data_IF_665723263747
#
_entry.id   IF_665723263747
#
_cell.length_a   1.000
_cell.length_b   1.000
_cell.length_c   1.000
_cell.angle_alpha   90.00
_cell.angle_beta   90.00
_cell.angle_gamma   90.00
#
_symmetry.space_group_name_H-M   'P 1'
#
loop_
_entity.id
_entity.type
_entity.pdbx_description
1 polymer ?
#
# COMPACT_ATOMS: atom_id res chain seq x y z
N UNK A 1 -34.58 45.82 46.36
CA UNK A 1 -33.56 46.02 46.66
C UNK A 1 -33.45 47.49 46.90
N UNK A 2 -32.80 47.36 48.36
CA UNK A 2 -32.35 48.75 48.65
C UNK A 2 -31.27 49.83 47.95
N UNK A 3 -30.96 50.78 47.42
CA UNK A 3 -30.69 51.25 46.87
C UNK A 3 -29.08 51.45 47.07
N UNK A 4 -28.17 50.52 47.87
CA UNK A 4 -26.94 50.70 48.65
C UNK A 4 -26.04 50.61 47.10
N UNK A 5 -25.57 51.51 47.27
CA UNK A 5 -24.27 51.91 46.09
C UNK A 5 -24.48 51.01 44.47
N UNK A 6 -25.00 52.16 43.58
CA UNK A 6 -25.36 51.85 41.86
C UNK A 6 -23.63 51.88 41.27
N UNK A 7 -22.43 51.37 42.39
CA UNK A 7 -21.12 51.12 41.72
C UNK A 7 -20.98 49.70 41.34
N UNK A 8 -20.71 49.74 40.12
CA UNK A 8 -20.35 48.25 38.96
C UNK A 8 -19.15 47.78 39.84
N UNK A 9 -19.55 46.36 40.32
CA UNK A 9 -18.03 45.25 41.13
C UNK A 9 -17.55 44.77 40.44
N UNK A 10 -16.52 45.48 40.72
CA UNK A 10 -15.15 44.89 39.99
C UNK A 10 -15.33 43.40 39.57
N UNK A 11 -15.39 42.55 38.53
CA UNK A 11 -15.18 41.00 38.07
C UNK A 11 -13.68 40.70 38.98
N UNK A 12 -13.71 39.89 39.46
CA UNK A 12 -12.47 39.31 39.66
C UNK A 12 -12.16 38.59 38.92
N UNK A 13 -11.00 37.98 38.08
CA UNK A 13 -10.61 36.52 37.07
C UNK A 13 -10.13 35.75 38.12
N UNK A 14 -10.10 34.89 37.59
CA UNK A 14 -9.56 33.83 37.84
C UNK A 14 -7.85 33.44 37.39
N UNK A 15 -6.80 32.80 38.26
CA UNK A 15 -5.35 33.17 37.91
C UNK A 15 -5.16 31.35 37.51
N UNK A 16 -4.57 31.35 36.68
CA UNK A 16 -3.64 29.72 35.55
C UNK A 16 -2.92 29.06 36.63
N UNK A 17 -3.19 27.79 36.16
CA UNK A 17 -1.42 27.05 36.92
C UNK A 17 -0.19 27.63 36.82
N UNK A 18 0.06 27.44 37.86
CA UNK A 18 2.31 27.82 37.38
C UNK A 18 2.63 26.96 36.05
N UNK A 19 3.55 27.70 35.44
CA UNK A 19 4.35 27.17 34.11
C UNK A 19 5.15 25.91 34.60
N UNK A 20 6.00 25.91 35.70
CA UNK A 20 6.52 24.84 36.02
C UNK A 20 5.72 23.98 36.12
N UNK A 21 4.15 23.92 36.85
CA UNK A 21 3.74 22.74 36.89
C UNK A 21 2.86 22.67 36.06
N UNK A 22 2.57 23.09 34.91
CA UNK A 22 1.63 23.09 33.81
C UNK A 22 1.59 21.49 32.83
N UNK A 23 2.78 20.69 33.42
CA UNK A 23 2.75 19.51 33.16
C UNK A 23 1.55 18.33 33.78
N UNK A 24 1.49 18.72 35.09
CA UNK A 24 0.40 18.61 35.84
C UNK A 24 -1.25 18.92 35.00
N UNK A 25 -1.15 19.50 34.40
CA UNK A 25 -2.36 19.94 33.73
C UNK A 25 -3.21 21.20 34.37
N UNK A 26 -4.63 21.51 34.36
CA UNK A 26 -5.20 22.42 34.60
C UNK A 26 -5.15 22.87 36.35
N UNK A 27 -4.54 24.01 36.90
CA UNK A 27 -5.46 24.16 38.25
C UNK A 27 -6.50 24.13 38.69
N UNK A 28 -7.26 23.31 39.19
CA UNK A 28 -8.35 23.29 39.76
C UNK A 28 -9.28 24.30 40.63
N UNK A 29 -10.21 24.44 40.68
CA UNK A 29 -10.84 25.42 41.41
C UNK A 29 -12.20 25.18 42.48
N UNK A 30 -12.41 25.84 43.38
CA UNK A 30 -13.73 25.22 44.25
C UNK A 30 -14.65 25.05 43.25
N UNK A 31 -14.89 25.64 41.68
CA UNK A 31 -16.16 24.96 41.05
C UNK A 31 -15.81 23.45 40.67
N UNK A 32 -14.60 23.60 40.25
CA UNK A 32 -14.23 22.08 39.66
C UNK A 32 -14.39 20.81 41.17
N UNK A 33 -13.37 21.39 41.84
CA UNK A 33 -13.89 20.50 43.41
C UNK A 33 -15.26 20.04 44.01
N UNK A 34 -15.68 20.87 43.42
CA UNK A 34 -17.74 20.52 43.71
C UNK A 34 -17.80 19.92 42.86
N UNK A 35 -17.82 19.88 41.60
CA UNK A 35 -18.19 19.22 40.47
C UNK A 35 -17.83 17.62 40.36
N UNK A 36 -16.37 17.11 40.70
CA UNK A 36 -15.60 16.41 41.38
C UNK A 36 -15.96 15.28 42.11
N UNK A 37 -16.70 16.41 43.31
CA UNK A 37 -16.78 15.92 44.77
C UNK A 37 -18.50 15.03 44.48
N UNK A 38 -19.66 15.91 43.92
CA UNK A 38 -20.52 15.38 42.96
C UNK A 38 -20.83 13.81 42.33
N UNK A 39 -20.19 13.94 41.42
CA UNK A 39 -19.76 12.85 40.52
C UNK A 39 -19.42 11.86 41.47
N UNK A 40 -17.87 11.81 42.53
CA UNK A 40 -17.53 11.02 43.16
C UNK A 40 -19.14 10.14 44.17
N UNK A 41 -19.52 11.22 45.27
CA UNK A 41 -20.75 10.75 45.37
C UNK A 41 -21.58 10.16 45.14
N UNK A 42 -22.32 10.76 43.92
CA UNK A 42 -23.45 10.19 42.78
C UNK A 42 -22.64 8.84 42.43
N UNK A 43 -21.46 8.20 42.22
CA UNK A 43 -20.64 6.88 42.22
C UNK A 43 -21.11 6.02 43.46
N UNK A 44 -20.87 6.44 44.41
CA UNK A 44 -20.81 5.49 45.76
C UNK A 44 -21.80 5.49 46.20
N UNK A 45 -22.96 6.44 46.00
CA UNK A 45 -24.47 5.90 46.12
C UNK A 45 -24.91 4.86 45.27
N UNK A 46 -24.79 5.02 43.98
CA UNK A 46 -24.76 3.96 43.05
C UNK A 46 -23.84 2.72 43.58
N UNK A 47 -23.15 2.81 43.87
CA UNK A 47 -22.30 1.44 44.04
C UNK A 47 -22.61 1.15 45.42
N UNK A 48 -23.56 1.75 46.48
CA UNK A 48 -23.84 1.13 47.46
C UNK A 48 -24.85 0.99 47.03
N UNK A 49 -25.99 1.33 46.68
CA UNK A 49 -27.39 1.11 46.09
C UNK A 49 -27.13 -0.34 45.26
N UNK A 50 -26.14 -0.90 44.80
CA UNK A 50 -25.83 -2.22 44.09
C UNK A 50 -25.43 -3.04 45.16
N UNK A 51 -24.82 -2.80 46.01
CA UNK A 51 -24.28 -3.58 46.92
C UNK A 51 -25.62 -4.22 48.03
N UNK A 52 -26.39 -3.21 48.09
CA UNK A 52 -27.39 -3.52 49.02
C UNK A 52 -28.28 -4.35 47.90
N UNK A 53 -28.55 -4.29 47.13
CA UNK A 53 -29.43 -4.73 46.02
C UNK A 53 -28.59 -6.70 45.99
N UNK A 54 -27.51 -6.33 45.74
CA UNK A 54 -26.89 -7.93 45.83
C UNK A 54 -26.54 -8.73 47.41
N UNK A 55 -27.01 -7.94 48.28
CA UNK A 55 -26.87 -8.47 49.78
C UNK A 55 -28.17 -8.88 49.86
N UNK A 56 -29.45 -8.47 49.16
CA UNK A 56 -31.08 -8.69 49.32
C UNK A 56 -31.36 -9.57 48.20
N UNK A 57 -30.88 -9.90 47.45
CA UNK A 57 -30.91 -10.86 46.52
C UNK A 57 -31.28 -12.08 46.75
N UNK A 58 -32.62 -12.72 46.11
CA UNK A 58 -33.20 -13.86 46.65
C UNK A 58 -32.34 -14.92 45.72
N UNK A 59 -32.05 -16.25 46.28
CA UNK A 59 -31.20 -17.39 45.84
C UNK A 59 -32.30 -17.62 44.96
N UNK A 60 -33.46 -17.89 45.16
CA UNK A 60 -34.73 -18.51 44.47
C UNK A 60 -35.72 -17.95 43.66
N UNK A 61 -34.97 -16.66 42.71
CA UNK A 61 -35.55 -16.12 42.25
C UNK A 61 -35.89 -16.44 39.90
N UNK A 62 -36.73 -16.22 39.56
CA UNK A 62 -36.90 -16.56 38.47
C UNK A 62 -37.86 -15.54 37.84
N UNK A 63 -36.57 -15.42 36.66
CA UNK A 63 -37.57 -14.40 35.64
C UNK A 63 -37.27 -15.23 34.22
N UNK A 64 -38.38 -15.46 33.12
CA UNK A 64 -38.66 -15.89 32.05
C UNK A 64 -37.40 -15.46 31.15
N UNK A 65 -36.78 -14.25 31.05
CA UNK A 65 -35.76 -13.73 30.41
C UNK A 65 -34.66 -14.27 30.57
N UNK A 66 -34.50 -15.10 32.47
CA UNK A 66 -33.25 -16.40 32.26
C UNK A 66 -33.12 -17.39 31.22
N UNK A 67 -34.01 -17.48 30.52
CA UNK A 67 -34.17 -18.46 29.68
C UNK A 67 -33.73 -18.36 28.53
N UNK A 68 -33.15 -17.25 28.06
CA UNK A 68 -32.54 -16.13 26.56
C UNK A 68 -31.08 -15.85 27.04
N UNK A 69 -30.96 -15.19 28.17
CA UNK A 69 -29.65 -14.51 28.67
C UNK A 69 -28.73 -15.47 29.34
N UNK A 70 -27.39 -15.23 29.41
CA UNK A 70 -26.16 -15.99 29.51
C UNK A 70 -25.03 -14.84 30.57
N UNK A 71 -25.06 -16.19 31.65
CA UNK A 71 -23.98 -15.32 32.24
C UNK A 71 -23.16 -16.25 32.33
N UNK A 72 -21.62 -15.66 32.38
CA UNK A 72 -20.12 -16.64 32.19
C UNK A 72 -19.35 -15.72 32.71
N UNK A 73 -18.91 -16.92 34.25
CA UNK A 73 -17.90 -16.63 35.45
C UNK A 73 -18.82 -15.02 36.15
N UNK A 74 -19.79 -15.01 36.40
CA UNK A 74 -21.11 -14.24 37.18
C UNK A 74 -20.78 -12.67 35.95
N UNK A 75 -20.98 -12.43 34.68
CA UNK A 75 -20.42 -11.44 33.91
C UNK A 75 -21.75 -11.42 32.97
N UNK A 76 -23.06 -10.86 32.82
CA UNK A 76 -23.93 -11.70 32.07
C UNK A 76 -23.44 -10.96 30.65
N UNK A 77 -24.21 -11.75 29.71
CA UNK A 77 -23.41 -11.74 28.36
C UNK A 77 -24.61 -11.71 27.32
N UNK A 78 -24.24 -10.19 26.98
CA UNK A 78 -25.43 -10.13 26.22
C UNK A 78 -24.90 -10.30 24.39
N UNK A 79 -26.01 -10.91 23.66
CA UNK A 79 -25.83 -11.33 21.91
C UNK A 79 -25.19 -10.31 21.35
N UNK A 80 -24.05 -10.27 20.12
CA UNK A 80 -24.19 -9.07 19.56
C UNK A 80 -24.44 -9.04 18.52
N UNK A 81 -25.33 -10.33 18.12
CA UNK A 81 -26.01 -10.47 16.92
C UNK A 81 -25.68 -11.35 15.77
N UNK A 82 -24.52 -12.05 16.10
CA UNK A 82 -24.01 -12.92 15.02
C UNK A 82 -24.28 -14.27 15.78
N UNK A 83 -25.05 -15.27 14.55
CA UNK A 83 -25.67 -15.73 14.05
C UNK A 83 -25.00 -17.14 13.60
N UNK A 84 -24.79 -18.41 14.28
CA UNK A 84 -24.57 -19.51 13.51
C UNK A 84 -25.29 -19.53 11.74
N UNK A 85 -24.73 -19.21 10.46
CA UNK A 85 -25.10 -19.22 9.61
C UNK A 85 -25.55 -20.89 8.75
N UNK A 86 -26.76 -21.16 8.37
CA UNK A 86 -26.60 -22.48 8.09
C UNK A 86 -25.56 -22.76 6.76
N UNK A 87 -25.35 -23.86 6.74
CA UNK A 87 -24.15 -24.00 5.83
C UNK A 87 -24.39 -23.86 3.99
N UNK A 88 -25.32 -23.54 3.96
CA UNK A 88 -26.13 -23.69 1.99
C UNK A 88 -25.86 -22.45 2.32
N UNK A 89 -26.59 -21.49 3.28
CA UNK A 89 -26.16 -19.63 2.87
C UNK A 89 -24.60 -19.05 2.96
N UNK A 90 -23.61 -20.40 3.47
CA UNK A 90 -22.47 -19.84 3.70
C UNK A 90 -21.88 -20.15 2.35
N UNK A 91 -22.34 -21.36 1.42
CA UNK A 91 -21.67 -21.65 0.29
C UNK A 91 -22.10 -20.63 -0.83
N UNK A 92 -23.17 -20.11 -0.56
CA UNK A 92 -23.35 -18.99 -1.40
C UNK A 92 -22.43 -17.82 -1.19
N UNK A 93 -22.76 -17.35 -0.33
CA UNK A 93 -21.62 -16.39 0.29
C UNK A 93 -20.44 -16.36 -0.09
N UNK A 94 -19.39 -17.27 -0.16
CA UNK A 94 -17.95 -17.89 -0.06
C UNK A 94 -18.65 -17.88 -2.09
N UNK A 95 -19.29 -18.42 -2.69
CA UNK A 95 -19.10 -18.37 -3.90
C UNK A 95 -19.83 -16.87 -5.01
N UNK A 96 -20.30 -16.08 -3.78
CA UNK A 96 -20.38 -14.38 -4.26
C UNK A 96 -18.73 -13.94 -4.00
N UNK A 97 -18.23 -13.95 -2.70
CA UNK A 97 -16.70 -13.80 -2.67
C UNK A 97 -15.77 -14.46 -3.76
N UNK A 98 -15.78 -15.30 -3.79
CA UNK A 98 -14.94 -16.20 -5.13
C UNK A 98 -15.31 -15.59 -6.39
N UNK A 99 -16.20 -14.70 -6.86
CA UNK A 99 -16.57 -14.05 -8.18
C UNK A 99 -16.30 -12.85 -7.81
N UNK A 100 -16.55 -12.00 -7.04
CA UNK A 100 -16.20 -10.82 -6.35
C UNK A 100 -14.26 -10.75 -6.97
N UNK A 101 -13.54 -11.84 -6.05
CA UNK A 101 -12.10 -11.72 -6.18
C UNK A 101 -11.91 -11.95 -7.67
N UNK A 102 -12.46 -12.56 -8.54
CA UNK A 102 -12.24 -13.40 -9.72
C UNK A 102 -12.15 -12.01 -10.51
N UNK A 103 -13.76 -11.22 -10.91
CA UNK A 103 -13.80 -9.77 -11.53
C UNK A 103 -12.69 -8.98 -10.95
N UNK A 104 -12.51 -8.79 -10.05
CA UNK A 104 -11.53 -7.90 -9.45
C UNK A 104 -10.11 -8.35 -10.12
N UNK A 105 -9.72 -9.35 -9.69
CA UNK A 105 -8.85 -9.85 -10.29
C UNK A 105 -8.33 -9.43 -11.90
N UNK A 106 -9.53 -9.63 -13.07
CA UNK A 106 -9.53 -9.62 -14.30
C UNK A 106 -9.57 -8.10 -14.28
N UNK A 107 -9.84 -6.93 -13.59
CA UNK A 107 -9.73 -5.39 -14.12
C UNK A 107 -8.50 -5.77 -13.82
N UNK A 108 -7.58 -6.14 -12.49
CA UNK A 108 -6.38 -5.96 -12.60
C UNK A 108 -5.56 -6.18 -13.60
N UNK A 109 -5.67 -7.27 -13.81
CA UNK A 109 -4.50 -7.57 -15.16
C UNK A 109 -4.78 -6.83 -16.19
N UNK A 110 -5.84 -6.41 -16.47
CA UNK A 110 -6.47 -5.49 -17.34
C UNK A 110 -5.19 -4.56 -17.41
N UNK A 111 -5.98 -3.91 -16.10
CA UNK A 111 -4.48 -2.57 -16.21
C UNK A 111 -3.11 -2.67 -16.10
N UNK A 112 -2.65 -4.34 -15.55
CA UNK A 112 -1.70 -4.52 -15.72
C UNK A 112 -0.96 -4.51 -17.14
N UNK A 113 -1.73 -4.93 -18.11
CA UNK A 113 -1.30 -5.46 -19.58
C UNK A 113 -1.49 -4.01 -20.03
N UNK A 114 -2.15 -2.66 -19.73
CA UNK A 114 -2.27 -1.61 -20.29
C UNK A 114 -1.19 -0.48 -19.52
N UNK A 115 -0.31 -0.90 -18.53
CA UNK A 115 1.15 -0.35 -18.12
C UNK A 115 2.10 -0.88 -18.58
N UNK A 116 2.06 -2.43 -18.66
CA UNK A 116 3.15 -2.91 -19.81
C UNK A 116 2.91 -3.08 -20.98
N UNK A 117 1.94 -2.76 -21.75
CA UNK A 117 2.26 -1.76 -23.10
C UNK A 117 2.84 -0.22 -23.20
N UNK A 118 2.05 0.45 -22.23
CA UNK A 118 2.70 2.06 -22.17
C UNK A 118 4.13 2.02 -22.12
N UNK A 119 4.60 1.23 -21.19
CA UNK A 119 6.05 1.21 -20.35
C UNK A 119 6.73 0.79 -22.07
N UNK A 120 6.03 -0.67 -22.98
CA UNK A 120 7.21 -0.55 -24.02
C UNK A 120 6.47 0.00 -25.50
N UNK A 121 5.89 1.01 -25.36
CA UNK A 121 5.55 2.17 -26.13
C UNK A 121 6.82 2.84 -25.85
N UNK A 122 7.63 3.50 -24.82
CA UNK A 122 8.55 4.52 -24.34
C UNK A 122 9.80 3.72 -24.73
N UNK A 123 10.21 4.08 -26.16
CA UNK A 123 11.10 3.80 -26.56
C UNK A 123 12.74 3.87 -25.48
N UNK A 124 12.42 4.49 -24.42
CA UNK A 124 13.87 4.85 -23.32
C UNK A 124 14.21 3.67 -22.57
N UNK A 125 13.00 2.74 -23.15
CA UNK A 125 13.60 1.27 -21.69
C UNK A 125 14.72 0.44 -22.39
N UNK A 126 15.06 0.78 -23.94
CA UNK A 126 15.87 0.04 -24.49
C UNK A 126 17.19 0.95 -25.00
N UNK A 127 17.53 2.15 -24.99
CA UNK A 127 18.93 3.05 -25.24
C UNK A 127 20.14 2.52 -24.51
N UNK A 128 21.12 2.39 -25.20
CA UNK A 128 21.58 1.21 -24.84
C UNK A 128 23.04 2.14 -24.63
N UNK A 129 23.29 4.02 -24.63
CA UNK A 129 24.46 4.51 -24.88
C UNK A 129 24.58 5.66 -24.60
N UNK A 130 24.14 5.79 -23.21
CA UNK A 130 23.96 7.32 -22.42
C UNK A 130 24.65 6.71 -20.82
N UNK A 131 25.89 6.81 -20.84
CA UNK A 131 26.55 7.28 -19.50
C UNK A 131 25.88 7.95 -18.36
N UNK A 132 24.97 8.30 -18.68
CA UNK A 132 24.43 9.32 -17.75
C UNK A 132 23.49 8.64 -16.73
N UNK A 133 23.32 9.39 -15.80
CA UNK A 133 22.62 8.99 -14.30
C UNK A 133 21.14 8.87 -14.51
N UNK A 134 20.80 7.51 -15.28
CA UNK A 134 19.36 7.12 -15.52
C UNK A 134 19.32 5.93 -15.47
N UNK A 135 20.20 5.12 -14.88
CA UNK A 135 20.17 4.04 -14.92
C UNK A 135 18.79 3.74 -14.14
N UNK A 136 17.94 2.56 -14.35
CA UNK A 136 17.22 1.97 -13.41
C UNK A 136 17.59 1.45 -12.46
N UNK A 137 17.20 1.24 -11.66
CA UNK A 137 17.64 1.00 -10.03
C UNK A 137 16.83 -0.58 -10.12
N UNK A 138 17.60 -1.32 -9.11
CA UNK A 138 17.89 -2.88 -9.50
C UNK A 138 16.06 -3.05 -8.58
N UNK A 139 15.82 -2.56 -8.14
CA UNK A 139 14.21 -2.79 -7.74
C UNK A 139 13.15 -2.40 -9.10
N UNK A 140 13.96 -1.64 -9.71
CA UNK A 140 12.95 -0.80 -11.06
C UNK A 140 13.12 -2.55 -12.13
N UNK A 141 14.37 -3.03 -12.55
CA UNK A 141 14.56 -4.21 -13.04
C UNK A 141 14.03 -5.16 -12.36
N UNK A 142 14.15 -5.68 -10.91
CA UNK A 142 13.12 -6.44 -10.77
C UNK A 142 11.67 -6.33 -10.73
N UNK A 143 11.37 -5.70 -11.20
CA UNK A 143 9.93 -5.14 -11.62
C UNK A 143 9.33 -5.56 -13.04
N UNK A 144 10.72 -5.00 -13.55
CA UNK A 144 10.38 -5.23 -15.32
C UNK A 144 10.22 -6.94 -15.70
N UNK A 145 11.38 -7.94 -14.75
CA UNK A 145 11.55 -8.93 -14.97
C UNK A 145 10.85 -9.86 -14.52
N UNK A 146 9.92 -9.35 -13.43
CA UNK A 146 8.53 -9.70 -12.79
C UNK A 146 6.96 -9.58 -13.76
N UNK A 147 7.39 -8.49 -14.14
CA UNK A 147 6.44 -8.30 -15.11
C UNK A 147 6.75 -9.01 -16.70
N UNK A 148 7.90 -10.43 -16.81
CA UNK A 148 7.99 -10.53 -18.07
C UNK A 148 8.41 -9.86 -19.14
N UNK A 149 9.15 -8.04 -19.08
CA UNK A 149 9.49 -7.27 -19.85
C UNK A 149 10.89 -7.52 -20.23
N UNK A 150 11.70 -7.63 -19.11
CA UNK A 150 13.28 -8.15 -19.73
C UNK A 150 12.95 -9.83 -19.29
N UNK A 151 13.63 -10.57 -19.88
CA UNK A 151 14.53 -11.64 -19.66
C UNK A 151 14.93 -11.93 -18.59
N UNK A 152 14.37 -12.84 -17.78
CA UNK A 152 15.22 -13.47 -16.39
C UNK A 152 16.50 -13.70 -16.88
N UNK A 153 17.35 -13.46 -16.23
CA UNK A 153 18.94 -13.83 -16.10
C UNK A 153 18.98 -15.30 -15.69
N UNK A 154 18.81 -16.43 -16.91
CA UNK A 154 19.59 -17.77 -16.75
C UNK A 154 20.54 -18.09 -15.84
N UNK A 155 20.29 -18.29 -14.98
CA UNK A 155 21.64 -18.95 -13.82
C UNK A 155 22.14 -20.25 -14.62
N UNK A 156 23.03 -20.73 -15.55
CA UNK A 156 24.14 -21.15 -15.17
C UNK A 156 25.25 -21.66 -16.55
N UNK A 157 25.65 -20.09 -17.05
CA UNK A 157 26.93 -20.05 -17.85
C UNK A 157 28.17 -19.64 -16.80
N UNK A 158 29.17 -20.01 -16.16
CA UNK A 158 30.47 -19.82 -15.55
C UNK A 158 31.08 -19.13 -16.98
N UNK A 159 30.97 -18.70 -17.15
CA UNK A 159 31.65 -17.42 -18.19
C UNK A 159 31.20 -16.03 -18.02
N UNK A 160 32.34 -15.13 -18.00
CA UNK A 160 32.00 -13.79 -18.08
C UNK A 160 31.52 -13.33 -19.63
N UNK A 161 30.53 -13.64 -19.61
CA UNK A 161 30.03 -13.16 -21.29
C UNK A 161 29.33 -12.19 -20.75
N UNK A 162 29.67 -10.81 -20.98
CA UNK A 162 28.76 -9.60 -21.11
C UNK A 162 27.95 -9.75 -22.43
N UNK A 163 26.54 -9.87 -22.21
CA UNK A 163 25.59 -9.88 -22.94
C UNK A 163 25.84 -9.00 -24.47
N UNK A 164 26.62 -9.37 -25.00
CA UNK A 164 26.88 -8.32 -26.46
C UNK A 164 25.26 -7.96 -27.05
N UNK A 165 24.75 -6.94 -26.94
CA UNK A 165 23.39 -6.51 -27.01
C UNK A 165 23.82 -6.54 -28.71
N UNK A 166 22.62 -6.92 -29.27
CA UNK A 166 22.37 -6.90 -30.40
C UNK A 166 22.69 -5.43 -31.50
N UNK A 167 23.59 -5.32 -31.64
CA UNK A 167 24.42 -4.13 -32.55
C UNK A 167 23.18 -4.05 -33.55
N UNK A 168 22.66 -2.23 -33.39
CA UNK A 168 21.98 -2.39 -35.12
C UNK A 168 23.16 -2.83 -36.30
N UNK A 169 22.29 -3.77 -36.77
CA UNK A 169 23.31 -4.44 -38.27
C UNK A 169 23.03 -3.76 -39.54
N UNK A 170 23.52 -2.78 -39.95
CA UNK A 170 23.53 -2.67 -40.97
C UNK A 170 24.27 -3.19 -42.54
N UNK A 171 23.49 -3.68 -43.32
CA UNK A 171 24.11 -4.23 -44.40
C UNK A 171 24.41 -3.18 -45.20
N UNK A 172 25.25 -3.43 -46.14
CA UNK A 172 26.02 -2.78 -47.12
C UNK A 172 26.78 -3.71 -48.65
N UNK A 173 26.36 -3.15 -49.62
CA UNK A 173 26.48 -4.02 -50.91
C UNK A 173 27.96 -3.98 -51.09
N UNK A 174 28.24 -2.93 -50.89
CA UNK A 174 30.29 -2.70 -51.09
C UNK A 174 30.95 -2.50 -50.44
N UNK A 175 31.96 -3.40 -50.17
CA UNK A 175 33.09 -3.00 -49.03
C UNK A 175 33.59 -1.97 -48.73
N UNK A 176 33.57 -0.68 -49.97
CA UNK A 176 33.95 0.66 -49.90
C UNK A 176 32.78 1.86 -49.55
N UNK A 177 31.63 0.87 -49.15
CA UNK A 177 30.36 1.54 -48.91
C UNK A 177 30.34 1.73 -47.16
N UNK A 178 30.79 0.67 -46.55
CA UNK A 178 30.85 -0.42 -45.15
C UNK A 178 32.27 0.46 -44.86
N UNK A 179 33.10 0.98 -45.52
CA UNK A 179 34.57 1.55 -44.96
C UNK A 179 33.93 3.36 -44.63
N UNK A 180 33.07 3.80 -45.32
CA UNK A 180 32.78 5.19 -45.52
C UNK A 180 31.86 5.38 -44.83
N UNK A 181 30.81 4.60 -44.90
CA UNK A 181 29.65 4.58 -43.19
C UNK A 181 30.35 4.71 -41.89
N UNK A 182 31.85 3.59 -41.58
CA UNK A 182 32.36 3.62 -40.48
C UNK A 182 33.65 4.57 -40.07
N UNK A 183 34.25 5.34 -41.26
CA UNK A 183 34.26 6.23 -41.58
C UNK A 183 34.06 8.25 -41.32
N UNK A 184 32.39 7.88 -41.67
CA UNK A 184 31.50 8.84 -41.13
C UNK A 184 31.30 9.14 -39.81
N UNK A 185 30.89 7.62 -39.02
CA UNK A 185 30.05 7.66 -37.56
C UNK A 185 31.63 8.39 -36.58
N UNK A 186 32.65 7.85 -37.05
CA UNK A 186 33.82 8.21 -36.57
C UNK A 186 34.14 9.70 -36.33
N UNK A 187 33.81 10.25 -37.67
CA UNK A 187 33.77 12.05 -37.89
C UNK A 187 33.10 13.13 -37.13
N UNK A 188 31.58 11.97 -36.63
CA UNK A 188 30.81 12.78 -35.53
C UNK A 188 31.08 12.99 -34.25
N UNK A 189 31.93 12.00 -33.61
CA UNK A 189 32.51 11.87 -32.35
C UNK A 189 34.03 13.07 -31.92
N UNK A 190 33.92 14.21 -32.39
CA UNK A 190 34.81 15.38 -32.05
C UNK A 190 34.18 15.88 -31.01
N UNK A 191 34.22 16.28 -29.45
CA UNK A 191 33.19 17.37 -28.81
C UNK A 191 33.92 19.36 -29.25
N UNK A 192 32.85 19.80 -30.37
CA UNK A 192 33.33 20.77 -30.64
C UNK A 192 32.33 21.68 -29.71
N UNK A 193 33.10 22.55 -28.63
CA UNK A 193 32.87 23.80 -28.02
C UNK A 193 30.85 24.13 -28.79
N UNK A 194 30.54 24.36 -27.49
CA UNK A 194 28.79 25.00 -27.58
C UNK A 194 29.10 26.23 -28.48
N UNK A 195 28.05 25.93 -29.28
CA UNK A 195 27.46 27.54 -29.91
C UNK A 195 25.80 26.30 -30.36
N UNK A 196 24.70 27.49 -29.86
CA UNK A 196 23.55 26.88 -30.15
C UNK A 196 23.34 27.03 -31.59
N UNK A 197 23.15 26.07 -32.73
CA UNK A 197 22.66 26.14 -34.08
C UNK A 197 21.25 25.93 -33.77
N UNK A 198 20.74 27.47 -33.57
CA UNK A 198 18.71 27.21 -34.47
C UNK A 198 19.20 26.14 -36.21
N UNK A 199 18.85 25.12 -35.84
CA UNK A 199 18.37 23.92 -36.79
C UNK A 199 17.33 24.16 -37.05
N UNK A 200 16.77 24.79 -38.62
CA UNK A 200 15.74 25.22 -38.65
C UNK A 200 15.49 23.62 -39.24
N UNK A 201 13.91 23.58 -38.62
CA UNK A 201 13.39 22.22 -38.59
C UNK A 201 12.81 22.30 -40.47
N UNK A 202 13.29 22.05 -41.74
CA UNK A 202 12.99 21.53 -42.42
C UNK A 202 13.20 20.28 -42.65
N UNK A 203 11.77 19.52 -42.03
CA UNK A 203 11.54 18.31 -42.31
C UNK A 203 12.02 17.89 -43.84
N UNK A 204 12.78 17.40 -44.58
CA UNK A 204 12.84 16.24 -45.17
C UNK A 204 11.42 15.69 -45.86
N UNK A 205 10.62 16.34 -46.75
CA UNK A 205 9.70 15.67 -47.29
C UNK A 205 9.77 14.40 -48.09
N UNK A 206 9.47 13.30 -46.91
CA UNK A 206 9.45 12.22 -47.72
C UNK A 206 8.62 11.48 -48.75
N UNK A 207 7.31 12.87 -48.99
CA UNK A 207 6.81 12.22 -50.31
C UNK A 207 5.28 10.96 -50.08
N UNK A 208 5.04 11.23 -49.17
CA UNK A 208 3.90 10.34 -48.61
C UNK A 208 2.58 11.32 -48.50
N UNK A 209 1.88 11.44 -49.07
CA UNK A 209 0.86 12.50 -48.98
C UNK A 209 0.06 12.09 -47.82
N UNK A 210 -0.03 13.31 -46.81
CA UNK A 210 -0.80 13.95 -45.87
C UNK A 210 -2.46 14.66 -46.72
N UNK A 211 -3.16 13.91 -46.37
CA UNK A 211 -4.71 14.79 -46.77
C UNK A 211 -4.85 16.06 -45.98
N UNK A 212 -5.24 16.93 -46.31
CA UNK A 212 -4.59 18.09 -45.45
C UNK A 212 -5.95 18.33 -44.93
N UNK A 213 -6.52 18.22 -43.48
CA UNK A 213 -8.01 18.65 -42.51
C UNK A 213 -7.46 20.18 -41.96
N UNK A 214 -8.05 20.69 -42.39
CA UNK A 214 -8.13 22.48 -42.04
C UNK A 214 -8.23 22.81 -40.67
N UNK A 215 -7.43 24.26 -40.55
CA UNK A 215 -7.46 24.97 -39.83
C UNK A 215 -9.04 24.95 -38.61
N UNK A 216 -9.16 24.90 -37.70
CA UNK A 216 -10.44 25.37 -36.65
C UNK A 216 -9.59 26.26 -35.86
N UNK A 217 -10.61 27.83 -36.04
CA UNK A 217 -10.29 28.45 -35.00
C UNK A 217 -10.18 28.61 -33.44
N UNK A 218 -8.83 29.04 -32.84
CA UNK A 218 -9.04 29.47 -31.59
C UNK A 218 -10.39 30.10 -30.93
N UNK A 219 -11.48 30.34 -30.60
CA UNK A 219 -11.81 31.34 -29.92
C UNK A 219 -11.69 31.76 -28.47
N UNK A 220 -11.34 32.91 -28.31
CA UNK A 220 -11.03 33.91 -27.09
C UNK A 220 -11.99 33.85 -25.82
N UNK A 221 -11.82 33.23 -24.58
CA UNK A 221 -12.40 33.76 -24.03
C UNK A 221 -11.41 34.51 -22.59
N UNK A 222 -11.99 35.44 -22.20
CA UNK A 222 -11.40 36.77 -20.64
C UNK A 222 -11.71 35.96 -19.73
N UNK A 223 -10.33 36.38 -18.63
CA UNK A 223 -10.49 36.05 -17.63
C UNK A 223 -11.10 37.37 -16.60
N UNK A 224 -12.00 37.22 -15.61
CA UNK A 224 -12.55 37.79 -14.47
C UNK A 224 -12.14 37.47 -13.53
N UNK A 225 -11.24 38.99 -12.49
CA UNK A 225 -10.87 39.43 -11.85
C UNK A 225 -10.76 38.27 -9.82
N UNK A 226 -9.47 38.47 -9.13
CA UNK A 226 -9.41 38.73 -8.40
C UNK A 226 -9.46 37.63 -7.21
N UNK A 227 -8.39 37.49 -6.53
CA UNK A 227 -7.56 37.66 -4.84
C UNK A 227 -6.23 37.25 -4.75
N UNK A 228 -5.31 38.60 -4.43
CA UNK A 228 -4.14 38.34 -4.17
C UNK A 228 -4.11 37.50 -2.34
N UNK A 229 -3.47 36.45 -2.41
CA UNK A 229 -2.55 37.22 -1.73
C UNK A 229 -1.39 36.20 -1.18
N UNK A 230 -0.18 36.46 -1.54
CA UNK A 230 1.09 35.05 -1.58
C UNK A 230 1.86 34.98 -0.04
N UNK A 231 1.88 33.54 -0.38
CA UNK A 231 3.20 32.81 0.59
C UNK A 231 3.68 31.75 0.54
N UNK A 232 4.36 31.43 -0.30
CA UNK A 232 5.57 30.44 -1.04
C UNK A 232 5.98 29.92 -1.68
N UNK A 233 7.48 31.02 -1.31
CA UNK A 233 8.78 30.87 -1.93
C UNK A 233 9.43 30.82 -0.85
N UNK A 234 9.81 29.57 -0.79
CA UNK A 234 11.59 29.21 -0.23
C UNK A 234 11.45 27.39 -1.03
N UNK A 235 12.49 27.30 -1.64
CA UNK A 235 12.86 25.98 -1.82
C UNK A 235 12.14 25.16 -3.25
N UNK A 236 12.88 26.62 -4.40
CA UNK A 236 12.80 25.77 -5.93
C UNK A 236 14.32 25.69 -6.43
N UNK A 237 14.70 24.78 -6.31
CA UNK A 237 15.96 24.38 -6.67
C UNK A 237 15.69 23.53 -8.24
N UNK A 238 16.12 24.35 -8.96
CA UNK A 238 15.56 23.97 -10.48
C UNK A 238 16.19 22.50 -10.81
N UNK A 239 16.14 21.69 -10.27
CA UNK A 239 16.38 20.29 -11.15
C UNK A 239 15.65 20.08 -12.50
N UNK A 240 16.15 20.63 -13.11
CA UNK A 240 15.77 20.09 -14.59
C UNK A 240 15.46 18.54 -14.75
N UNK A 241 14.50 18.00 -14.09
CA UNK A 241 14.14 16.93 -14.00
C UNK A 241 13.68 16.72 -15.67
N UNK A 242 14.06 15.33 -16.34
CA UNK A 242 13.45 15.41 -17.46
C UNK A 242 11.95 14.68 -17.25
N UNK A 243 10.77 14.90 -17.72
CA UNK A 243 9.67 15.00 -17.34
C UNK A 243 9.49 13.32 -18.04
N UNK A 244 10.11 13.15 -18.61
CA UNK A 244 9.85 11.19 -18.92
C UNK A 244 10.37 10.68 -17.79
N UNK A 245 11.31 10.62 -17.05
CA UNK A 245 12.16 9.71 -16.34
C UNK A 245 11.17 9.44 -14.87
N UNK A 246 10.49 10.95 -14.26
CA UNK A 246 9.54 11.30 -13.08
C UNK A 246 8.11 10.13 -13.67
N UNK A 247 7.86 10.30 -14.73
CA UNK A 247 6.49 9.43 -15.42
C UNK A 247 6.74 8.03 -15.35
N UNK A 248 7.84 7.64 -15.53
CA UNK A 248 8.36 6.44 -15.80
C UNK A 248 8.22 5.37 -14.75
N UNK A 249 9.34 6.05 -13.36
CA UNK A 249 9.15 5.72 -12.27
C UNK A 249 8.09 5.68 -11.84
N UNK A 250 6.88 6.61 -11.64
CA UNK A 250 5.35 6.37 -11.34
C UNK A 250 4.40 5.71 -11.88
N UNK A 251 5.20 4.89 -13.29
CA UNK A 251 4.51 4.14 -13.69
C UNK A 251 5.04 2.65 -13.53
N UNK A 252 5.97 2.33 -13.51
CA UNK A 252 6.55 1.35 -12.63
C UNK A 252 6.70 0.65 -11.62
N UNK A 253 5.97 1.73 -10.15
CA UNK A 253 5.59 1.61 -8.91
C UNK A 253 4.25 1.55 -8.68
N UNK A 254 3.64 1.53 -10.04
CA UNK A 254 2.20 1.48 -9.92
C UNK A 254 2.25 0.10 -10.59
N UNK A 255 3.08 -0.07 -11.63
CA UNK A 255 2.90 -1.44 -12.23
C UNK A 255 3.25 -2.57 -10.86
N UNK A 256 4.56 -2.10 -10.04
CA UNK A 256 4.87 -3.17 -8.68
C UNK A 256 4.21 -3.37 -7.86
N UNK A 257 3.05 -2.16 -7.48
CA UNK A 257 2.22 -2.46 -6.49
C UNK A 257 0.76 -3.02 -7.33
N UNK A 258 0.81 -3.34 -8.89
CA UNK A 258 -0.32 -4.13 -9.07
C UNK A 258 -0.15 -5.66 -9.47
N UNK A 259 1.47 -5.83 -9.19
CA UNK A 259 1.88 -7.51 -9.65
C UNK A 259 1.49 -7.75 -8.28
N UNK A 260 2.28 -7.12 -7.30
CA UNK A 260 2.00 -7.52 -5.56
C UNK A 260 0.37 -7.93 -5.66
N UNK A 261 -0.34 -6.42 -5.67
CA UNK A 261 -2.34 -7.11 -5.77
C UNK A 261 -2.28 -8.01 -6.51
N UNK A 262 -1.95 -8.57 -8.26
CA UNK A 262 -2.45 -9.48 -8.85
C UNK A 262 -2.02 -10.86 -7.51
N UNK A 263 -0.98 -11.02 -7.40
CA UNK A 263 -0.24 -11.71 -6.67
C UNK A 263 -1.44 -12.39 -5.12
N UNK A 264 -1.53 -11.18 -4.47
CA UNK A 264 -2.71 -11.22 -2.75
C UNK A 264 -3.73 -11.97 -3.78
N UNK A 265 -4.33 -11.30 -4.65
CA UNK A 265 -5.82 -11.86 -5.23
C UNK A 265 -5.82 -13.37 -5.83
N UNK A 266 -4.65 -13.57 -6.11
CA UNK A 266 -4.43 -14.76 -6.73
C UNK A 266 -4.50 -15.82 -6.13
N UNK A 267 -4.01 -15.78 -4.86
CA UNK A 267 -4.15 -16.28 -3.30
C UNK A 267 -5.29 -16.16 -2.59
N UNK A 268 -5.61 -14.86 -2.41
CA UNK A 268 -7.06 -15.28 -2.47
C UNK A 268 -8.36 -16.26 -2.88
N UNK A 269 -8.30 -15.95 -3.99
CA UNK A 269 -8.98 -16.94 -5.32
C UNK A 269 -8.61 -18.61 -5.08
N UNK A 270 -7.68 -18.62 -5.00
CA UNK A 270 -7.27 -20.37 -5.15
C UNK A 270 -7.81 -20.56 -3.29
N UNK A 271 -7.88 -19.79 -1.86
CA UNK A 271 -8.48 -19.71 -1.09
C UNK A 271 -9.82 -20.05 -1.06
N UNK A 272 -10.80 -19.21 -1.81
CA UNK A 272 -11.80 -19.36 -1.49
C UNK A 272 -12.36 -20.63 -2.72
N UNK A 273 -11.59 -20.86 -3.88
CA UNK A 273 -11.61 -21.85 -4.14
C UNK A 273 -11.53 -23.01 -3.17
N UNK A 274 -10.28 -23.07 -2.84
CA UNK A 274 -10.07 -24.73 -1.90
C UNK A 274 -11.62 -24.40 -0.56
N UNK A 275 -12.03 -23.38 -0.38
CA UNK A 275 -13.00 -23.01 1.00
C UNK A 275 -14.28 -23.52 -0.15
N UNK A 276 -14.30 -23.57 -1.44
CA UNK A 276 -15.95 -23.86 -1.72
C UNK A 276 -15.81 -25.27 -2.36
N UNK A 277 -14.89 -26.14 -2.69
CA UNK A 277 -14.22 -27.49 -3.15
C UNK A 277 -14.90 -27.93 -1.82
N UNK A 278 -13.95 -27.51 -0.58
CA UNK A 278 -13.74 -28.14 1.03
C UNK A 278 -15.25 -28.24 1.40
N UNK A 279 -16.16 -27.24 1.24
CA UNK A 279 -17.48 -27.30 1.06
C UNK A 279 -18.65 -27.89 0.42
N UNK A 280 -18.15 -28.93 -0.86
CA UNK A 280 -18.64 -29.16 -1.63
C UNK A 280 -19.00 -30.92 -0.84
N UNK A 281 -19.41 -31.52 -1.67
CA UNK A 281 -19.35 -33.09 -1.65
C UNK A 281 -18.75 -33.92 -1.73
N UNK A 282 -18.28 -34.90 -0.95
CA UNK A 282 -17.57 -35.81 -0.77
C UNK A 282 -16.22 -36.08 0.27
N UNK A 283 -15.51 -37.33 0.32
CA UNK A 283 -14.63 -37.67 1.50
C UNK A 283 -13.35 -36.70 1.07
N UNK A 284 -12.90 -36.23 2.33
CA UNK A 284 -11.56 -35.23 2.23
C UNK A 284 -11.02 -35.76 3.47
N UNK A 285 -9.18 -35.98 3.16
CA UNK A 285 -8.46 -35.80 3.56
C UNK A 285 -7.15 -34.93 4.19
N UNK A 286 -7.04 -34.06 5.57
CA UNK A 286 -5.98 -33.37 5.40
C UNK A 286 -4.82 -33.78 5.32
N UNK A 287 -3.53 -33.74 4.70
CA UNK A 287 -2.69 -34.13 4.21
C UNK A 287 -1.61 -33.57 5.03
N UNK A 288 -1.72 -32.25 4.84
CA UNK A 288 -0.63 -30.85 5.43
C UNK A 288 -1.30 -30.08 6.29
N UNK A 289 -1.18 -29.29 7.06
CA UNK A 289 -1.67 -28.13 8.25
C UNK A 289 -1.31 -26.94 7.48
N UNK A 290 -2.39 -25.82 7.93
CA UNK A 290 -1.60 -24.55 7.57
C UNK A 290 -0.27 -24.23 8.18
N UNK A 291 0.62 -24.15 7.09
CA UNK A 291 2.29 -23.61 7.78
C UNK A 291 2.77 -22.19 7.76
N UNK A 292 2.38 -21.64 8.58
CA UNK A 292 3.33 -20.33 8.85
C UNK A 292 4.41 -20.84 8.28
N UNK A 293 4.49 -20.10 6.77
CA UNK A 293 6.14 -19.58 6.73
C UNK A 293 7.06 -18.37 7.45
N UNK A 294 7.11 -18.90 8.94
CA UNK A 294 8.10 -18.50 9.30
C UNK A 294 8.84 -18.69 8.52
N UNK A 295 9.90 -17.21 7.99
CA UNK A 295 10.95 -16.61 7.34
C UNK A 295 11.99 -17.46 8.14
N UNK A 296 12.87 -18.13 8.05
CA UNK A 296 13.48 -18.81 8.90
C UNK A 296 14.49 -17.69 9.87
N UNK A 297 13.87 -17.64 11.14
CA UNK A 297 14.80 -17.27 11.87
C UNK A 297 16.22 -17.53 12.48
N UNK A 298 16.77 -18.63 11.25
CA UNK A 298 18.12 -18.63 11.46
C UNK A 298 18.81 -17.42 11.73
N UNK A 299 18.90 -16.60 11.17
CA UNK A 299 19.90 -15.57 11.15
C UNK A 299 20.30 -14.28 12.47
N UNK A 300 19.03 -14.73 13.51
CA UNK A 300 18.96 -14.07 14.65
C UNK A 300 19.16 -14.57 15.94
N UNK A 301 20.25 -15.83 16.12
CA UNK A 301 20.67 -16.58 17.38
C UNK A 301 21.92 -15.69 17.42
N UNK A 302 21.05 -14.44 18.76
CA UNK A 302 22.28 -13.82 19.50
C UNK A 302 23.42 -14.35 20.11
N UNK A 303 24.64 -14.03 19.51
CA UNK A 303 26.31 -14.45 20.27
C UNK A 303 25.70 -14.52 21.42
N UNK A 304 26.48 -15.70 22.98
CA UNK A 304 26.02 -15.75 23.96
C UNK A 304 26.86 -14.45 24.76
N UNK A 305 28.09 -13.72 23.86
CA UNK A 305 28.44 -12.37 24.37
C UNK A 305 27.43 -11.40 24.58
N UNK A 306 26.59 -11.38 23.36
CA UNK A 306 25.58 -10.35 23.34
C UNK A 306 24.34 -9.98 24.00
N UNK A 307 24.35 -11.26 24.27
CA UNK A 307 22.76 -11.72 25.32
C UNK A 307 23.30 -11.49 27.05
N UNK A 308 24.32 -11.68 27.22
CA UNK A 308 25.18 -11.33 28.58
C UNK A 308 25.59 -9.67 29.17
N UNK A 309 25.62 -9.33 27.26
CA UNK A 309 25.85 -7.71 27.96
C UNK A 309 23.86 -6.77 27.99
N UNK A 310 23.48 -7.71 27.38
CA UNK A 310 21.85 -7.15 27.81
C UNK A 310 21.02 -7.82 29.18
N UNK A 311 21.87 -8.55 29.96
CA UNK A 311 21.37 -9.15 31.53
C UNK A 311 20.33 -10.51 30.85
N UNK A 312 20.87 -11.22 29.51
CA UNK A 312 19.40 -12.36 29.73
C UNK A 312 18.47 -11.64 28.66
N UNK A 313 18.42 -10.80 28.84
CA UNK A 313 17.12 -10.17 27.72
C UNK A 313 17.30 -10.29 26.49
N UNK A 314 16.50 -10.85 25.88
CA UNK A 314 16.47 -11.24 24.49
C UNK A 314 15.88 -9.98 23.57
N UNK A 315 16.34 -9.69 22.25
CA UNK A 315 16.32 -8.78 21.41
C UNK A 315 14.84 -8.72 21.31
N UNK A 316 14.08 -7.76 21.27
CA UNK A 316 12.45 -7.41 21.18
C UNK A 316 12.47 -7.94 19.37
N UNK A 317 12.16 -9.27 18.50
CA UNK A 317 11.75 -9.22 17.57
C UNK A 317 11.44 -7.82 16.93
N UNK A 318 11.68 -7.31 15.46
CA UNK A 318 11.64 -5.95 14.75
C UNK A 318 10.31 -7.03 14.27
N UNK A 319 9.15 -6.53 14.20
CA UNK A 319 7.89 -6.64 13.51
C UNK A 319 8.60 -6.78 11.68
N UNK A 320 8.60 -7.85 11.03
CA UNK A 320 9.42 -8.39 9.65
C UNK A 320 7.97 -7.23 8.80
N UNK A 321 8.57 -6.19 8.05
CA UNK A 321 7.66 -5.46 7.18
C UNK A 321 7.33 -6.46 5.84
N UNK A 322 7.51 -7.42 5.30
CA UNK A 322 7.67 -8.53 4.66
C UNK A 322 6.19 -8.96 4.81
N UNK A 323 4.90 -8.26 4.10
CA UNK A 323 3.98 -9.47 3.62
C UNK A 323 4.14 -11.07 3.69
N UNK A 324 3.49 -11.49 5.01
CA UNK A 324 3.60 -12.77 5.81
C UNK A 324 2.96 -13.98 4.62
N UNK A 325 3.75 -14.08 3.92
CA UNK A 325 3.61 -15.44 2.66
C UNK A 325 3.25 -16.47 3.41
N UNK A 326 2.03 -16.78 3.53
CA UNK A 326 1.38 -18.11 4.02
C UNK A 326 1.30 -19.04 2.91
N UNK A 327 2.04 -20.54 3.12
CA UNK A 327 1.76 -21.29 2.36
C UNK A 327 0.39 -21.85 2.04
N UNK A 328 0.20 -21.77 0.81
CA UNK A 328 -1.71 -22.59 0.57
C UNK A 328 -1.75 -23.95 0.83
N UNK A 329 -2.83 -24.18 1.57
CA UNK A 329 -2.97 -25.36 2.31
C UNK A 329 -3.57 -26.62 1.30
N UNK A 330 -3.16 -27.74 1.64
CA UNK A 330 -3.08 -28.72 0.75
C UNK A 330 -3.79 -30.01 1.24
N UNK A 331 -4.54 -30.31 0.48
CA UNK A 331 -5.64 -31.59 0.72
C UNK A 331 -5.88 -32.67 -0.50
N UNK A 332 -6.27 -33.75 -0.17
CA UNK A 332 -6.42 -34.83 -1.25
C UNK A 332 -8.00 -35.23 -0.95
N UNK A 333 -8.40 -34.83 -2.18
CA UNK A 333 -9.40 -35.59 -2.56
C UNK A 333 -9.87 -36.96 -3.04
N UNK A 334 -10.70 -37.78 -2.92
CA UNK A 334 -11.07 -39.11 -3.15
C UNK A 334 -12.51 -38.83 -3.30
N UNK A 335 -12.71 -39.24 -4.75
CA UNK A 335 -13.90 -39.36 -5.19
C UNK A 335 -14.76 -40.97 -4.50
N UNK A 336 -15.39 -40.84 -3.80
CA UNK A 336 -16.25 -42.22 -2.98
C UNK A 336 -17.55 -41.97 -3.41
N UNK A 337 -17.47 -42.22 -4.98
CA UNK A 337 -19.07 -42.95 -5.37
C UNK A 337 -19.38 -44.05 -4.02
N UNK A 338 -20.55 -43.69 -3.31
CA UNK A 338 -21.29 -44.05 -2.19
C UNK A 338 -21.97 -45.35 -2.92
N UNK A 339 -21.13 -46.71 -3.45
CA UNK A 339 -22.11 -47.69 -3.80
C UNK A 339 -23.22 -48.32 -2.66
#
# INVERSE_FOLDING_TARGET
MTLRNNLHRRNHKERGQLKHREKLGFLEKHKDYVLRARDYHSKQDRLTRLRQKAAERNKDEFYFSMNREKTRRGVHLKDRGNTSLPVDFVKVLKTQDENYVRTMRASNLKKIDKLKARLMSQADLLKPDMEDEDDLDENELEVLRNADILPKPSGKSKGKARATKSRHLVFVDSPQEARKLASEENKQSEPSNEEKMDVDDEEPDLGWKAESSSKQKRRKSAPTTAAEDDEADWYDEEEHDNPGSSDRSRILKELSARLVRDRQLRYAQREFEMQRLLMGKGGRTKLRGAERVEASDDEDSDDEDALDARGGRPLKAKASTEPKAYKPRIYKWRLQRKA
#
